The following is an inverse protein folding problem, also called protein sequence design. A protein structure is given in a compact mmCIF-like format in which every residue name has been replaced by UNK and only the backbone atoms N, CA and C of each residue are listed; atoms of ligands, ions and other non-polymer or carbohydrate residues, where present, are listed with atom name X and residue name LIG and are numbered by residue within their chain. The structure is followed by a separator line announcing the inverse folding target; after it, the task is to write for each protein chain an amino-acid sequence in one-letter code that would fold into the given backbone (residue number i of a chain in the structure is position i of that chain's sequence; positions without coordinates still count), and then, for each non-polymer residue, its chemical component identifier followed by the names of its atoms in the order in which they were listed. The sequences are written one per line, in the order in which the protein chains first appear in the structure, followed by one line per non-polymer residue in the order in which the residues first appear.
data_IF_366253832420
#
_entry.id   IF_366253832420
#
_cell.length_a   1.000
_cell.length_b   1.000
_cell.length_c   1.000
_cell.angle_alpha   90.00
_cell.angle_beta   90.00
_cell.angle_gamma   90.00
#
_symmetry.space_group_name_H-M   'P 1'
#
loop_
_entity.id
_entity.type
_entity.pdbx_description
1 polymer ?
#
# COMPACT_ATOMS: atom_id res chain seq x y z
N UNK A 1 10.17 6.41 14.76
CA UNK A 1 10.18 4.36 14.22
C UNK A 1 9.13 4.06 15.74
N UNK A 2 7.68 3.25 14.77
CA UNK A 2 7.26 2.42 15.51
C UNK A 2 7.36 1.16 15.64
N UNK A 3 7.45 0.53 16.81
CA UNK A 3 7.46 -1.35 17.23
C UNK A 3 6.63 -1.80 16.42
N UNK A 4 7.62 -2.86 16.00
CA UNK A 4 6.36 -3.75 15.32
C UNK A 4 4.99 -4.67 15.63
N UNK A 5 4.83 -4.30 17.02
CA UNK A 5 3.50 -4.44 17.78
C UNK A 5 2.74 -3.25 17.08
N UNK A 6 3.14 -2.38 17.54
CA UNK A 6 2.34 -0.95 16.69
C UNK A 6 2.18 -1.24 15.39
N UNK A 7 2.91 -1.48 14.51
CA UNK A 7 2.65 -1.87 12.99
C UNK A 7 1.43 -2.45 12.95
N UNK A 8 1.61 -4.04 13.81
CA UNK A 8 0.62 -4.82 13.68
C UNK A 8 -0.60 -4.40 13.62
N UNK A 9 -0.72 -3.41 15.02
CA UNK A 9 -1.74 -3.36 15.46
C UNK A 9 -2.61 -2.17 14.49
N UNK A 10 -1.87 -1.53 13.45
CA UNK A 10 -2.01 -0.37 12.60
C UNK A 10 -2.92 -1.28 11.41
N UNK A 11 -2.03 -2.41 10.84
CA UNK A 11 -2.68 -3.16 10.37
C UNK A 11 -3.50 -4.23 10.23
N UNK A 12 -4.06 -4.13 11.69
CA UNK A 12 -5.41 -4.69 11.99
C UNK A 12 -6.28 -4.18 12.27
N UNK A 13 -5.99 -2.89 12.80
CA UNK A 13 -6.87 -1.70 12.25
C UNK A 13 -7.74 -1.20 11.21
N UNK A 14 -6.52 -1.35 10.01
CA UNK A 14 -6.61 -1.01 8.91
C UNK A 14 -8.13 -1.90 8.29
N UNK A 15 -7.28 -3.37 8.64
CA UNK A 15 -8.52 -4.89 7.86
C UNK A 15 -9.57 -4.39 8.29
N UNK A 16 -10.01 -4.06 10.15
CA UNK A 16 -11.21 -3.85 10.73
C UNK A 16 -11.90 -2.91 9.58
N UNK A 17 -11.42 -1.65 9.19
CA UNK A 17 -11.84 -0.80 8.81
C UNK A 17 -12.33 -0.95 7.55
N UNK A 18 -11.50 -1.71 6.71
CA UNK A 18 -11.99 -1.99 5.24
C UNK A 18 -13.24 -2.99 5.32
N UNK A 19 -12.96 -4.06 6.28
CA UNK A 19 -14.17 -4.93 6.30
C UNK A 19 -15.71 -4.07 6.69
N UNK A 20 -15.88 -3.08 7.26
CA UNK A 20 -16.52 -2.08 7.94
C UNK A 20 -17.24 -0.89 7.26
N UNK A 21 -16.13 -0.21 6.86
CA UNK A 21 -16.16 0.68 6.51
C UNK A 21 -16.22 1.34 4.76
N UNK A 22 -17.05 2.05 3.90
CA UNK A 22 -16.65 1.98 2.68
C UNK A 22 -15.64 2.86 2.35
N UNK A 23 -14.87 2.74 1.46
CA UNK A 23 -13.75 3.32 0.73
C UNK A 23 -14.44 4.54 0.03
N UNK A 24 -13.60 5.37 -0.43
CA UNK A 24 -13.76 6.65 -1.27
C UNK A 24 -12.23 6.62 -1.92
N UNK A 25 -12.78 6.39 -3.37
CA UNK A 25 -11.28 6.46 -4.20
C UNK A 25 -11.70 7.62 -5.09
N UNK A 26 -10.36 8.53 -4.52
CA UNK A 26 -10.38 9.72 -5.03
C UNK A 26 -9.28 10.19 -6.22
N UNK A 27 -9.77 10.39 -7.65
CA UNK A 27 -9.28 9.94 -8.83
C UNK A 27 -8.93 11.95 -9.08
N UNK A 28 -7.45 11.79 -8.62
CA UNK A 28 -6.61 13.19 -9.40
C UNK A 28 -5.45 12.99 -10.22
N UNK A 29 -5.75 13.98 -11.22
CA UNK A 29 -5.31 13.65 -12.99
C UNK A 29 -3.67 13.00 -12.66
N UNK A 30 -2.86 12.86 -11.65
CA UNK A 30 -1.87 11.74 -11.75
C UNK A 30 -1.44 10.54 -10.93
N UNK A 31 -2.18 10.20 -10.07
CA UNK A 31 -2.03 9.08 -8.80
C UNK A 31 -3.80 9.23 -8.53
N UNK A 32 -4.29 7.87 -8.51
CA UNK A 32 -5.50 7.07 -8.28
C UNK A 32 -4.91 7.32 -6.52
N UNK A 33 -6.00 7.80 -5.62
CA UNK A 33 -6.09 7.67 -3.85
C UNK A 33 -7.18 7.51 -3.16
N UNK A 34 -7.28 5.83 -2.93
CA UNK A 34 -8.46 5.45 -2.08
C UNK A 34 -7.84 5.72 -0.27
N UNK A 35 -8.86 6.78 0.21
CA UNK A 35 -8.69 7.02 1.40
C UNK A 35 -10.07 6.25 2.40
N UNK A 36 -9.49 5.51 3.65
CA UNK A 36 -10.08 4.88 4.45
C UNK A 36 -10.27 5.72 5.55
N UNK A 37 -11.20 6.14 6.35
CA UNK A 37 -10.94 6.54 7.63
C UNK A 37 -11.87 5.29 8.85
N UNK A 38 -10.65 4.89 9.34
CA UNK A 38 -11.54 4.09 10.72
C UNK A 38 -11.85 4.76 12.11
N UNK A 39 -13.07 4.75 12.20
CA UNK A 39 -13.74 5.32 13.76
C UNK A 39 -13.64 6.84 13.55
N UNK A 40 -14.33 7.45 14.30
CA UNK A 40 -14.31 9.09 14.91
C UNK A 40 -12.99 9.70 14.79
N UNK A 41 -12.54 9.56 13.52
CA UNK A 41 -11.64 10.87 12.74
C UNK A 41 -10.22 10.53 13.31
N UNK A 42 -9.37 10.17 14.57
CA UNK A 42 -8.35 9.92 14.01
C UNK A 42 -7.60 9.03 13.79
N UNK A 43 -7.85 8.09 13.11
CA UNK A 43 -6.63 7.27 12.26
C UNK A 43 -7.87 6.80 11.20
N UNK A 44 -6.63 7.45 9.65
CA UNK A 44 -7.32 7.15 8.38
C UNK A 44 -5.95 6.39 7.66
N UNK A 45 -5.98 5.80 7.15
CA UNK A 45 -5.44 5.11 5.88
C UNK A 45 -5.78 5.42 4.32
N UNK A 46 -4.30 5.40 3.88
CA UNK A 46 -4.39 5.83 2.35
C UNK A 46 -3.57 4.44 1.32
N UNK A 47 -3.92 4.31 0.57
CA UNK A 47 -4.04 3.38 -0.52
C UNK A 47 -3.70 4.15 -1.87
N UNK A 48 -2.55 4.91 -2.08
CA UNK A 48 -2.37 5.17 -3.07
C UNK A 48 -1.37 4.22 -4.52
N UNK A 49 -2.61 4.13 -5.51
CA UNK A 49 -1.91 3.79 -6.99
C UNK A 49 -1.49 4.42 -7.81
N UNK A 50 -0.20 4.56 -8.08
CA UNK A 50 0.03 5.19 -9.01
C UNK A 50 0.75 4.41 -10.11
N UNK A 51 0.48 4.91 -11.35
CA UNK A 51 0.32 4.04 -12.36
C UNK A 51 0.58 4.83 -13.61
N UNK A 52 1.98 4.39 -14.56
CA UNK A 52 1.92 4.78 -15.58
C UNK A 52 2.51 4.05 -16.88
N UNK A 53 2.73 4.54 -17.94
CA UNK A 53 3.18 3.17 -18.54
C UNK A 53 4.76 1.86 -18.51
N UNK A 54 5.63 2.76 -17.61
CA UNK A 54 6.64 2.23 -16.97
C UNK A 54 6.41 1.85 -15.08
N UNK A 55 5.76 2.37 -14.62
CA UNK A 55 5.72 2.66 -12.76
C UNK A 55 4.48 1.74 -12.55
N UNK A 56 4.21 1.03 -11.74
CA UNK A 56 3.09 0.79 -10.97
C UNK A 56 3.76 0.94 -9.42
N UNK A 57 3.21 1.72 -8.42
CA UNK A 57 3.33 1.42 -7.27
C UNK A 57 2.31 1.77 -6.54
N UNK A 58 2.09 0.69 -5.73
CA UNK A 58 1.15 0.93 -4.58
C UNK A 58 1.29 0.94 -3.38
N UNK A 59 0.81 2.10 -2.27
CA UNK A 59 1.45 1.94 -1.07
C UNK A 59 0.51 2.69 0.07
N UNK A 60 0.07 1.60 0.75
CA UNK A 60 -0.48 1.31 2.14
C UNK A 60 0.25 2.26 3.03
N UNK A 61 -0.18 3.04 3.95
CA UNK A 61 0.29 4.42 4.77
C UNK A 61 -1.05 5.11 5.91
N UNK A 62 -0.41 5.04 6.94
CA UNK A 62 -1.51 6.18 7.61
C UNK A 62 -1.56 7.62 6.83
N UNK A 63 -2.50 7.86 7.25
CA UNK A 63 -2.84 10.27 6.50
C UNK A 63 -2.06 10.20 7.40
N UNK A 64 -2.29 10.91 8.77
CA UNK A 64 -2.20 11.47 10.23
C UNK A 64 -0.49 11.43 10.05
N UNK A 65 0.56 10.41 9.92
CA UNK A 65 1.44 9.95 10.84
C UNK A 65 2.55 9.84 9.53
N UNK A 66 1.67 9.59 7.90
CA UNK A 66 2.42 9.18 6.55
C UNK A 66 3.40 7.39 6.99
N UNK A 67 2.73 6.89 8.29
CA UNK A 67 3.43 5.64 8.10
C UNK A 67 3.07 4.42 7.25
N UNK A 68 4.09 3.93 6.45
CA UNK A 68 4.23 3.22 5.55
C UNK A 68 4.00 1.69 6.25
N UNK A 69 3.40 0.83 5.60
CA UNK A 69 2.72 -0.06 5.96
C UNK A 69 3.27 -1.47 5.45
N UNK A 70 3.03 -1.16 4.10
CA UNK A 70 3.33 -2.02 2.92
C UNK A 70 3.22 -1.26 1.99
N UNK A 71 4.10 -1.78 0.52
CA UNK A 71 4.75 -1.02 -0.42
C UNK A 71 4.89 -2.16 -1.31
N UNK A 72 4.14 -2.14 -2.68
CA UNK A 72 4.87 -2.34 -4.22
C UNK A 72 5.63 -1.22 -4.88
N UNK A 73 6.67 -1.51 -5.25
CA UNK A 73 6.93 -0.71 -6.65
C UNK A 73 7.97 -1.40 -7.21
N UNK A 74 8.25 -0.98 -8.61
CA UNK A 74 8.84 -1.60 -9.79
C UNK A 74 9.99 -0.97 -10.06
N UNK A 75 11.06 -0.44 -9.08
CA UNK A 75 12.57 0.50 -9.37
C UNK A 75 13.12 -0.75 -10.40
N UNK A 76 14.07 -0.03 -10.83
CA UNK A 76 15.35 -1.79 -11.46
C UNK A 76 16.23 -2.09 -10.48
N UNK A 77 16.26 -1.34 -9.44
CA UNK A 77 17.09 -1.64 -8.52
C UNK A 77 16.94 -1.28 -7.19
N UNK A 78 16.63 -2.35 -6.33
CA UNK A 78 16.84 -2.05 -4.98
C UNK A 78 17.90 -2.65 -3.92
N UNK A 79 18.42 -2.05 -2.48
CA UNK A 79 19.14 -2.98 -2.31
C UNK A 79 18.90 -2.80 -0.72
N UNK A 80 18.67 -3.90 -0.17
CA UNK A 80 18.06 -4.45 1.28
C UNK A 80 19.16 -3.83 2.28
N UNK A 81 18.84 -3.52 3.52
CA UNK A 81 20.06 -3.35 4.57
C UNK A 81 20.87 -4.51 4.46
N UNK A 82 21.02 -5.36 4.43
CA UNK A 82 21.94 -6.97 4.57
C UNK A 82 23.03 -6.57 3.80
N UNK A 83 22.61 -5.88 2.66
CA UNK A 83 23.49 -5.54 0.84
C UNK A 83 22.72 -6.74 0.03
N UNK A 84 21.38 -7.56 0.42
CA UNK A 84 20.93 -8.44 -0.67
C UNK A 84 20.36 -7.41 -2.16
N UNK A 85 20.75 -7.85 -2.89
CA UNK A 85 20.15 -6.56 -4.01
C UNK A 85 18.97 -7.34 -4.93
N UNK A 86 17.92 -6.64 -5.37
CA UNK A 86 16.86 -7.22 -5.82
C UNK A 86 16.87 -5.84 -7.60
N UNK A 87 17.22 -6.80 -8.37
CA UNK A 87 17.83 -6.08 -10.18
C UNK A 87 16.53 -6.53 -10.73
N UNK A 88 15.66 -5.54 -12.06
CA UNK A 88 14.76 -5.23 -12.87
C UNK A 88 13.58 -6.26 -12.67
N UNK A 89 13.18 -6.27 -11.46
CA UNK A 89 12.03 -6.85 -11.04
C UNK A 89 10.99 -6.24 -10.07
N UNK A 90 9.72 -6.19 -9.98
CA UNK A 90 8.69 -5.75 -8.70
C UNK A 90 9.03 -6.28 -7.73
N UNK A 91 9.13 -5.57 -6.59
CA UNK A 91 9.07 -5.92 -4.92
C UNK A 91 8.16 -5.48 -4.30
N UNK A 92 8.55 -6.10 -3.54
CA UNK A 92 6.65 -5.60 -2.03
C UNK A 92 7.71 -5.62 -0.77
N UNK A 93 7.46 -4.63 -0.68
CA UNK A 93 8.12 -4.23 1.07
C UNK A 93 6.73 -4.14 1.96
N UNK A 94 7.22 -4.84 3.61
CA UNK A 94 6.61 -4.73 4.34
C UNK A 94 7.32 -4.19 5.69
N UNK A 95 5.96 -3.52 6.59
CA UNK A 95 6.80 -2.86 7.68
C UNK A 95 7.47 -3.99 8.54
N UNK A 96 9.35 -3.59 8.57
CA UNK A 96 9.82 -4.06 9.64
C UNK A 96 10.45 -3.27 10.41
N UNK A 97 10.14 -3.49 11.83
CA UNK A 97 10.62 -2.71 13.33
C UNK A 97 12.66 -2.17 12.59
N UNK A 98 12.77 -1.44 13.11
CA UNK A 98 14.21 -1.18 12.62
C UNK A 98 14.62 -0.01 11.03
N UNK A 99 13.83 -0.83 10.49
CA UNK A 99 14.20 -1.17 8.75
C UNK A 99 12.57 0.04 8.25
N UNK A 100 11.01 0.16 9.04
CA UNK A 100 10.66 0.62 8.18
C UNK A 100 9.90 -0.21 6.54
N UNK A 101 10.04 0.08 5.65
CA UNK A 101 9.65 -0.49 4.16
C UNK A 101 11.28 -0.28 3.37
N UNK A 102 12.30 -0.30 4.51
CA UNK A 102 13.48 -0.42 3.22
C UNK A 102 13.66 -2.10 3.21
N UNK A 103 13.23 -2.86 3.82
CA UNK A 103 13.77 -4.69 3.20
C UNK A 103 12.40 -4.58 1.71
N UNK A 104 13.07 -5.37 1.15
CA UNK A 104 11.84 -6.08 0.00
C UNK A 104 12.01 -7.30 -0.30
N UNK A 105 11.39 -7.85 -0.65
CA UNK A 105 10.99 -9.32 -1.64
C UNK A 105 10.86 -9.27 -2.95
N UNK A 106 11.63 -9.93 -3.51
CA UNK A 106 11.39 -10.09 -5.47
C UNK A 106 9.82 -10.51 -5.35
N UNK A 107 8.90 -10.21 -6.35
CA UNK A 107 7.47 -10.49 -6.73
C UNK A 107 7.90 -10.87 -8.16
N UNK A 108 6.58 -11.73 -8.77
CA UNK A 108 6.38 -12.04 -9.83
C UNK A 108 5.11 -11.68 -10.38
N UNK A 109 4.19 -11.24 -9.74
CA UNK A 109 2.29 -11.04 -10.00
C UNK A 109 2.69 -9.71 -10.61
N UNK A 110 3.59 -8.95 -10.26
CA UNK A 110 3.06 -7.33 -10.74
C UNK A 110 3.06 -6.89 -12.47
N UNK A 111 1.47 -6.72 -12.81
CA UNK A 111 1.89 -6.66 -14.21
C UNK A 111 1.15 -4.88 -14.12
N UNK A 112 1.97 -4.46 -15.21
CA UNK A 112 1.44 -3.08 -15.75
C UNK A 112 0.44 -3.11 -16.47
N UNK A 113 0.05 -4.14 -17.14
CA UNK A 113 -1.10 -4.05 -18.40
C UNK A 113 -2.27 -4.29 -17.61
N UNK A 114 -2.49 -4.71 -16.08
CA UNK A 114 -3.35 -5.43 -15.23
C UNK A 114 -3.06 -4.54 -14.09
N UNK A 115 -3.53 -3.77 -13.26
CA UNK A 115 -2.96 -2.19 -12.78
C UNK A 115 -3.94 -3.02 -11.29
N UNK A 116 -5.36 -3.57 -11.93
CA UNK A 116 -6.35 -3.81 -10.90
C UNK A 116 -5.95 -5.08 -10.54
N UNK A 117 -5.37 -6.12 -11.50
CA UNK A 117 -5.18 -7.55 -10.98
C UNK A 117 -3.87 -7.47 -9.84
N UNK A 118 -3.05 -6.46 -10.02
CA UNK A 118 -2.48 -6.43 -9.33
C UNK A 118 -2.62 -5.81 -7.83
N UNK A 119 -3.44 -4.58 -7.62
CA UNK A 119 -4.10 -4.15 -6.81
C UNK A 119 -4.74 -5.01 -6.02
N UNK A 120 -5.49 -6.26 -6.71
CA UNK A 120 -6.04 -6.92 -5.97
C UNK A 120 -5.32 -7.77 -4.94
N UNK A 121 -4.29 -8.37 -5.91
CA UNK A 121 -3.07 -9.06 -5.23
C UNK A 121 -2.72 -8.79 -4.08
N UNK A 122 -1.91 -7.35 -4.18
CA UNK A 122 -1.60 -6.70 -3.17
C UNK A 122 -2.77 -6.65 -2.14
N UNK A 123 -3.87 -6.40 -2.32
CA UNK A 123 -4.59 -6.30 -1.15
C UNK A 123 -4.87 -8.14 -0.43
N UNK A 124 -4.89 -9.09 -1.20
CA UNK A 124 -5.29 -10.27 -0.68
C UNK A 124 -3.53 -10.48 0.05
N UNK A 125 -2.57 -9.95 -0.51
CA UNK A 125 -0.94 -10.65 0.50
C UNK A 125 -1.24 -9.82 1.80
N UNK A 126 -1.86 -8.63 1.91
CA UNK A 126 -1.95 -7.70 3.18
C UNK A 126 -3.32 -8.33 3.77
N UNK A 127 -3.98 -8.88 3.41
CA UNK A 127 -5.29 -9.30 4.33
C UNK A 127 -6.12 -8.75 4.44
N UNK A 128 -6.68 -7.71 3.33
CA UNK A 128 -7.11 -6.67 2.99
C UNK A 128 -8.20 -7.03 2.41
N UNK A 129 -10.05 -6.68 2.49
CA UNK A 129 -10.88 -6.77 1.58
C UNK A 129 -11.69 -5.34 2.19
N UNK A 130 -12.29 -5.30 0.96
CA UNK A 130 -13.18 -3.66 1.13
C UNK A 130 -14.49 -4.33 0.62
N UNK A 131 -15.28 -3.61 1.42
CA UNK A 131 -16.83 -3.75 1.82
C UNK A 131 -17.40 -3.35 0.37
N UNK A 132 -17.29 -2.33 -0.09
CA UNK A 132 -18.15 -1.32 -1.02
C UNK A 132 -17.13 -0.48 -1.25
N UNK A 133 -17.22 0.75 -2.28
CA UNK A 133 -16.15 1.83 -3.29
C UNK A 133 -17.23 2.74 -3.24
N UNK A 134 -17.25 3.90 -3.57
CA UNK A 134 -17.76 4.78 -3.81
C UNK A 134 -16.12 5.59 -5.02
N UNK A 135 -16.17 6.17 -6.04
CA UNK A 135 -15.25 7.05 -6.23
C UNK A 135 -16.27 8.17 -6.68
N UNK A 136 -15.04 9.07 -6.01
CA UNK A 136 -15.07 10.61 -6.89
C UNK A 136 -14.67 11.31 -7.04
N UNK A 137 -14.98 12.06 -8.11
CA UNK A 137 -13.82 13.23 -8.56
C UNK A 137 -13.40 14.58 -7.96
N UNK A 138 -11.98 14.44 -8.12
CA UNK A 138 -11.66 15.80 -7.08
C UNK A 138 -11.76 17.00 -8.28
N UNK A 139 -12.72 17.65 -8.18
CA UNK A 139 -12.25 19.29 -9.11
C UNK A 139 -11.30 19.78 -8.97
#
# INVERSE_FOLDING_TARGET
MITQAQADQLIAALKEAARNDPFIWQENLRQDEIVLAVGDRKLKFVLTLKRNLNEIKLHMRTQDRNIGLARIDNAPYHCNPDGSEIRSQPHLHLYREGHELAWAEPIDWCDLGRPLDTLEKFLNIINTRFRAGYSVSLI
#
